data_IF_936582994054
#
_entry.id   IF_936582994054
#
_cell.length_a   1.000
_cell.length_b   1.000
_cell.length_c   1.000
_cell.angle_alpha   90.00
_cell.angle_beta   90.00
_cell.angle_gamma   90.00
#
_symmetry.space_group_name_H-M   'P 1'
#
loop_
_entity.id
_entity.type
_entity.pdbx_description
1 polymer ?
#
# COMPACT_ATOMS: atom_id res chain seq x y z
N UNK A 1 11.13 32.01 -54.30
CA UNK A 1 10.90 31.84 -52.72
C UNK A 1 9.52 32.03 -52.09
N UNK A 2 8.28 31.48 -52.87
CA UNK A 2 7.08 32.22 -52.90
C UNK A 2 5.84 31.73 -51.79
N UNK A 3 6.50 30.66 -51.74
CA UNK A 3 5.44 29.46 -50.69
C UNK A 3 5.26 30.25 -49.00
N UNK A 4 6.05 31.02 -48.98
CA UNK A 4 5.93 31.78 -47.03
C UNK A 4 5.03 32.28 -46.63
N UNK A 5 4.60 33.01 -48.27
CA UNK A 5 3.44 34.84 -48.00
C UNK A 5 2.28 34.10 -47.90
N UNK A 6 1.62 32.59 -48.03
CA UNK A 6 0.52 32.52 -48.69
C UNK A 6 -0.34 32.04 -47.46
N UNK A 7 0.28 31.34 -46.46
CA UNK A 7 -0.38 30.72 -44.84
C UNK A 7 -0.57 32.15 -43.98
N UNK A 8 -0.01 33.23 -44.10
CA UNK A 8 -0.11 33.72 -42.73
C UNK A 8 -1.34 35.12 -43.21
N UNK A 9 -2.18 35.26 -44.80
CA UNK A 9 -2.45 36.19 -44.29
C UNK A 9 -4.32 36.28 -44.42
N UNK A 10 -4.51 35.80 -43.27
CA UNK A 10 -5.49 35.66 -42.88
C UNK A 10 -5.40 35.83 -41.21
N UNK A 11 -5.73 37.20 -40.73
CA UNK A 11 -5.62 37.42 -39.75
C UNK A 11 -6.35 36.56 -38.68
N UNK A 12 -8.06 35.82 -38.92
CA UNK A 12 -8.69 35.06 -38.26
C UNK A 12 -8.31 33.48 -38.71
N UNK A 13 -7.52 33.08 -39.22
CA UNK A 13 -6.88 31.68 -39.07
C UNK A 13 -6.11 31.90 -39.07
N UNK A 14 -4.65 32.68 -38.42
CA UNK A 14 -3.58 32.51 -37.53
C UNK A 14 -4.10 32.54 -36.35
N UNK A 15 -5.23 32.96 -36.05
CA UNK A 15 -5.80 33.37 -33.99
C UNK A 15 -6.52 31.79 -33.97
N UNK A 16 -7.00 31.43 -35.27
CA UNK A 16 -7.76 29.79 -34.62
C UNK A 16 -6.63 28.74 -34.58
N UNK A 17 -5.08 28.86 -35.37
CA UNK A 17 -3.93 27.98 -35.80
C UNK A 17 -3.63 27.74 -34.33
N UNK A 18 -2.91 28.97 -33.69
CA UNK A 18 -2.62 29.44 -32.49
C UNK A 18 -3.03 28.89 -31.20
N UNK A 19 -4.82 28.99 -31.12
CA UNK A 19 -5.73 28.45 -30.19
C UNK A 19 -5.58 27.18 -30.31
N UNK A 20 -5.79 26.35 -31.10
CA UNK A 20 -5.71 24.76 -31.38
C UNK A 20 -4.47 24.42 -31.25
N UNK A 21 -2.91 24.82 -31.26
CA UNK A 21 -1.55 24.25 -30.85
C UNK A 21 -1.59 24.49 -29.54
N UNK A 22 -2.18 25.42 -28.88
CA UNK A 22 -2.02 25.55 -27.02
C UNK A 22 -2.94 24.60 -26.71
N UNK A 23 -4.37 24.46 -26.63
CA UNK A 23 -5.03 23.72 -26.18
C UNK A 23 -4.93 22.07 -26.50
N UNK A 24 -3.83 21.54 -28.14
CA UNK A 24 -3.35 20.67 -28.09
C UNK A 24 -1.69 20.24 -27.12
N UNK A 25 -1.06 21.40 -27.04
CA UNK A 25 -0.16 21.66 -25.52
C UNK A 25 -0.51 21.07 -24.44
N UNK A 26 -1.81 22.18 -24.39
CA UNK A 26 -2.86 21.51 -22.34
C UNK A 26 -3.30 20.59 -22.43
N UNK A 27 -3.67 19.85 -23.80
CA UNK A 27 -4.40 18.34 -23.69
C UNK A 27 -3.11 17.27 -22.98
N UNK A 28 -1.81 17.90 -23.85
CA UNK A 28 -0.43 16.66 -23.42
C UNK A 28 0.02 17.06 -22.26
N UNK A 29 -0.03 18.44 -21.73
CA UNK A 29 0.17 18.57 -20.27
C UNK A 29 -0.38 18.15 -19.31
N UNK A 30 -1.65 17.99 -19.85
CA UNK A 30 -2.91 17.12 -18.48
C UNK A 30 -2.89 15.70 -18.98
N UNK A 31 -2.66 14.98 -19.80
CA UNK A 31 -2.37 13.84 -19.81
C UNK A 31 -1.25 13.38 -19.26
N UNK A 32 -0.07 14.13 -19.35
CA UNK A 32 1.21 13.48 -18.24
C UNK A 32 0.49 14.26 -17.19
N UNK A 33 0.11 14.95 -16.39
CA UNK A 33 -0.04 15.09 -15.08
C UNK A 33 -1.09 14.04 -14.89
N UNK A 34 -2.10 13.51 -15.50
CA UNK A 34 -3.12 12.12 -14.92
C UNK A 34 -2.19 10.83 -14.95
N UNK A 35 -1.22 10.93 -15.81
CA UNK A 35 -0.04 9.42 -15.55
C UNK A 35 0.25 9.42 -14.97
N UNK A 36 0.98 10.42 -14.21
CA UNK A 36 1.79 10.89 -12.85
C UNK A 36 0.93 10.52 -11.44
N UNK A 37 -0.37 11.02 -11.75
CA UNK A 37 -1.63 11.06 -10.31
C UNK A 37 -1.99 9.60 -10.60
N UNK A 38 -2.22 8.68 -11.66
CA UNK A 38 -2.48 7.60 -11.97
C UNK A 38 -1.56 6.51 -11.40
N UNK A 39 -0.02 6.79 -11.69
CA UNK A 39 0.86 5.96 -11.14
C UNK A 39 1.27 6.56 -9.53
N UNK A 40 1.26 7.51 -9.10
CA UNK A 40 0.93 7.58 -7.62
C UNK A 40 -0.30 7.11 -6.76
N UNK A 41 -1.62 6.96 -7.31
CA UNK A 41 -2.26 6.27 -6.62
C UNK A 41 -2.39 4.52 -6.36
N UNK A 42 -1.67 4.40 -7.34
CA UNK A 42 -0.96 2.80 -7.81
C UNK A 42 -0.31 2.81 -6.65
N UNK A 43 0.93 3.48 -7.14
CA UNK A 43 2.40 3.22 -6.09
C UNK A 43 1.55 3.14 -4.24
N UNK A 44 0.41 4.22 -4.02
CA UNK A 44 0.52 4.27 -2.99
C UNK A 44 -0.82 3.28 -2.45
N UNK A 45 -1.77 2.58 -3.26
CA UNK A 45 -2.51 1.60 -3.27
C UNK A 45 -1.79 0.15 -2.57
N UNK A 46 -0.48 -0.03 -3.82
CA UNK A 46 0.68 -1.23 -3.88
C UNK A 46 1.46 -1.33 -2.46
N UNK A 47 1.62 -0.39 -1.72
CA UNK A 47 1.93 -0.04 -0.20
C UNK A 47 0.81 -0.14 0.57
N UNK A 48 0.07 -0.34 0.19
CA UNK A 48 -1.19 -0.35 1.80
C UNK A 48 -1.50 -2.03 1.31
N UNK A 49 -1.51 -2.71 0.29
CA UNK A 49 -2.01 -4.16 0.19
C UNK A 49 -0.71 -4.92 0.85
N UNK A 50 0.92 -4.48 1.40
CA UNK A 50 1.83 -5.20 1.91
C UNK A 50 0.97 -5.69 2.91
N UNK A 51 0.44 -4.14 3.65
CA UNK A 51 -0.83 -4.46 5.14
C UNK A 51 -1.58 -5.74 5.69
N UNK A 52 -1.87 -6.22 4.48
CA UNK A 52 -2.79 -7.45 3.92
C UNK A 52 -2.04 -8.44 4.78
N UNK A 53 -0.66 -8.68 4.47
CA UNK A 53 0.17 -9.69 5.11
C UNK A 53 0.52 -9.37 6.65
N UNK A 54 0.01 -8.73 7.59
CA UNK A 54 0.09 -8.45 9.15
C UNK A 54 -0.87 -8.91 9.53
N UNK A 55 -2.10 -9.19 8.66
CA UNK A 55 -3.48 -9.26 9.07
C UNK A 55 -3.20 -10.75 10.20
N UNK A 56 -2.10 -11.79 10.06
CA UNK A 56 -2.47 -13.26 10.92
C UNK A 56 -1.38 -12.28 12.23
N UNK A 57 -0.57 -11.67 11.97
CA UNK A 57 0.13 -10.90 13.64
C UNK A 57 -0.88 -10.10 13.77
N UNK A 58 -1.67 -9.06 13.33
CA UNK A 58 -2.58 -8.09 13.78
C UNK A 58 -3.71 -9.13 15.48
N UNK A 59 -4.10 -10.03 14.09
CA UNK A 59 -5.41 -10.90 14.42
C UNK A 59 -4.54 -11.46 16.35
N UNK A 60 -3.59 -11.93 15.76
CA UNK A 60 -2.43 -12.98 16.90
C UNK A 60 -2.08 -12.02 18.09
N UNK A 61 -2.02 -10.91 17.93
CA UNK A 61 -1.74 -9.88 18.88
C UNK A 61 -2.60 -9.34 19.97
N UNK A 62 -4.10 -9.17 18.78
CA UNK A 62 -5.03 -8.97 19.29
C UNK A 62 -5.85 -9.93 20.31
N UNK A 63 -5.82 -11.21 19.90
CA UNK A 63 -6.52 -12.41 20.70
C UNK A 63 -5.23 -13.86 20.50
N UNK A 64 -4.21 -13.56 21.78
CA UNK A 64 -3.19 -14.61 21.71
C UNK A 64 -3.95 -16.16 22.18
N UNK A 65 -5.46 -15.80 22.42
CA UNK A 65 -6.28 -16.89 23.17
C UNK A 65 -6.97 -17.79 22.36
N UNK A 66 -6.87 -17.11 20.63
CA UNK A 66 -7.71 -17.36 19.76
C UNK A 66 -7.38 -19.00 19.36
N UNK A 67 -8.79 -19.60 19.31
CA UNK A 67 -8.31 -21.32 18.58
C UNK A 67 -8.21 -20.99 17.22
N UNK A 68 -6.64 -21.28 16.70
CA UNK A 68 -6.41 -20.98 15.34
C UNK A 68 -5.36 -22.02 15.39
N UNK A 69 -4.96 -22.76 13.98
CA UNK A 69 -4.10 -23.37 13.55
C UNK A 69 -3.02 -23.11 14.15
N UNK A 70 -2.20 -23.31 14.77
CA UNK A 70 -0.70 -22.79 15.42
C UNK A 70 -0.24 -22.72 14.48
N UNK A 71 0.09 -24.32 13.61
CA UNK A 71 1.22 -24.66 12.38
C UNK A 71 0.45 -23.39 11.16
N UNK A 72 -0.69 -23.59 10.77
CA UNK A 72 -0.52 -21.90 10.16
C UNK A 72 -0.39 -20.69 10.42
N UNK A 73 -0.06 -19.98 11.20
CA UNK A 73 -0.28 -18.90 11.93
C UNK A 73 1.34 -19.01 11.35
N UNK A 74 1.95 -19.97 11.98
CA UNK A 74 3.41 -20.06 12.36
C UNK A 74 3.79 -19.96 10.49
N UNK A 75 3.48 -20.17 9.61
CA UNK A 75 3.73 -20.49 8.49
C UNK A 75 3.63 -19.29 7.72
N UNK A 76 2.12 -18.41 7.67
CA UNK A 76 1.80 -17.18 7.73
C UNK A 76 2.99 -15.91 8.04
N UNK A 77 3.58 -16.25 9.58
CA UNK A 77 4.02 -15.41 10.03
C UNK A 77 5.90 -15.42 9.08
N UNK A 78 6.38 -16.99 9.28
CA UNK A 78 7.30 -17.16 8.57
C UNK A 78 7.71 -16.67 7.84
N UNK A 79 6.30 -16.80 6.40
CA UNK A 79 6.10 -15.89 5.32
C UNK A 79 6.35 -14.35 5.43
N UNK A 80 5.94 -13.78 6.20
CA UNK A 80 5.68 -12.21 6.41
C UNK A 80 6.99 -11.58 6.77
N UNK A 81 7.82 -12.57 7.64
CA UNK A 81 9.43 -12.03 8.05
C UNK A 81 10.06 -12.79 7.82
N UNK A 82 10.06 -13.36 6.83
CA UNK A 82 11.10 -14.54 6.64
C UNK A 82 11.85 -15.14 7.60
N UNK A 83 11.71 -15.55 8.84
CA UNK A 83 12.19 -16.38 9.80
C UNK A 83 11.56 -17.39 9.54
N UNK A 84 12.06 -18.75 10.77
CA UNK A 84 12.24 -20.20 10.81
C UNK A 84 10.26 -20.26 11.61
N UNK A 85 9.88 -21.05 10.69
CA UNK A 85 8.23 -21.06 11.21
C UNK A 85 8.27 -21.81 12.34
N UNK A 86 9.11 -23.04 12.46
CA UNK A 86 9.05 -23.97 13.74
C UNK A 86 9.70 -23.01 15.28
N UNK A 87 10.70 -22.11 14.85
CA UNK A 87 11.03 -21.03 15.81
C UNK A 87 10.04 -20.17 16.39
N UNK A 88 9.03 -19.53 15.47
CA UNK A 88 7.69 -18.83 15.67
C UNK A 88 6.43 -19.59 16.44
N UNK A 89 6.67 -20.70 15.86
CA UNK A 89 5.61 -21.88 16.73
C UNK A 89 5.71 -22.05 17.94
N UNK A 90 7.25 -22.04 18.34
CA UNK A 90 7.91 -21.97 19.55
C UNK A 90 7.61 -21.16 20.62
N UNK A 91 7.70 -19.91 19.62
CA UNK A 91 7.38 -18.45 20.32
C UNK A 91 6.33 -18.39 20.44
N UNK A 92 5.27 -18.44 19.82
CA UNK A 92 3.72 -18.45 19.89
C UNK A 92 3.54 -19.35 21.09
N UNK A 93 3.99 -20.45 21.39
CA UNK A 93 3.38 -21.39 22.16
C UNK A 93 3.84 -20.56 23.86
N UNK A 94 5.06 -20.25 23.66
CA UNK A 94 5.86 -19.98 25.18
C UNK A 94 5.02 -19.06 25.71
N UNK A 95 4.71 -17.27 24.68
CA UNK A 95 4.20 -16.59 24.88
C UNK A 95 2.26 -16.49 25.62
N UNK A 96 1.85 -17.74 24.94
CA UNK A 96 0.49 -18.30 25.45
C UNK A 96 -0.06 -18.45 26.83
N UNK A 97 1.69 -20.12 26.68
CA UNK A 97 1.66 -20.41 28.50
C UNK A 97 2.33 -19.39 29.18
N UNK A 98 2.76 -18.21 29.29
CA UNK A 98 3.05 -17.13 29.85
C UNK A 98 1.80 -16.53 30.21
N UNK A 99 1.12 -16.11 29.31
CA UNK A 99 0.50 -15.18 29.49
C UNK A 99 -1.29 -16.06 29.96
N UNK A 100 -1.21 -16.84 30.32
CA UNK A 100 -2.34 -18.09 30.66
C UNK A 100 -1.83 -18.19 32.24
N UNK A 101 -0.36 -18.52 32.29
CA UNK A 101 0.25 -18.74 34.16
C UNK A 101 -0.08 -17.28 34.35
N UNK A 102 0.51 -16.19 34.09
CA UNK A 102 0.42 -15.03 34.71
C UNK A 102 -1.18 -14.47 34.93
N UNK A 103 -1.94 -15.13 33.94
CA UNK A 103 -3.73 -14.74 34.26
C UNK A 103 -4.32 -15.41 35.44
N UNK A 104 -3.61 -16.56 36.07
CA UNK A 104 -3.73 -17.34 36.94
C UNK A 104 -3.57 -16.84 38.09
N UNK A 105 -2.53 -15.89 37.78
CA UNK A 105 -1.65 -15.57 39.19
C UNK A 105 -2.67 -14.38 39.83
N UNK A 106 -3.11 -14.75 41.05
CA UNK A 106 -3.64 -13.47 41.77
C UNK A 106 -2.97 -12.00 42.13
N UNK A 107 -2.36 -11.57 41.39
CA UNK A 107 -1.60 -10.59 41.00
C UNK A 107 -2.73 -8.81 40.63
N UNK A 108 -3.15 -8.10 41.20
CA UNK A 108 -4.14 -7.10 41.36
C UNK A 108 -3.65 -6.46 40.28
N UNK A 109 -2.36 -6.44 39.44
CA UNK A 109 -2.28 -5.57 38.19
C UNK A 109 -1.71 -6.54 37.22
N UNK A 110 -1.88 -7.84 36.77
CA UNK A 110 -1.55 -8.53 35.55
C UNK A 110 -1.69 -7.82 34.34
N UNK A 111 -2.30 -6.74 34.20
CA UNK A 111 -2.13 -6.19 33.18
C UNK A 111 -1.35 -4.74 32.85
N UNK A 112 -1.27 -4.73 33.84
CA UNK A 112 0.01 -2.99 33.64
C UNK A 112 0.98 -3.05 34.17
N UNK A 113 2.15 -3.30 32.86
CA UNK A 113 3.27 -3.28 32.81
C UNK A 113 3.68 -2.13 31.45
#
# INVERSE_FOLDING_TARGET
>A
MVIANTVFSDEKNGSDVISTLSDVQLGATAEKYSQVINRLGQEFENRFCDFGQLEPCVSFISNPFMQVDLTCIAEQLSATFNVDAGQVEIEILTLQNDLHLKAHQDAPNFWCL
#
